data_IF_768008106836
#
_entry.id   IF_768008106836
#
_cell.length_a   1.000
_cell.length_b   1.000
_cell.length_c   1.000
_cell.angle_alpha   90.00
_cell.angle_beta   90.00
_cell.angle_gamma   90.00
#
_symmetry.space_group_name_H-M   'P 1'
#
loop_
_entity.id
_entity.type
_entity.pdbx_description
1 polymer ?
#
# COMPACT_ATOMS: atom_id res chain seq x y z
N UNK A 1 6.05 -20.16 17.89
CA UNK A 1 6.67 -19.85 17.20
C UNK A 1 7.37 -18.35 17.63
N UNK A 2 6.70 -17.43 17.82
CA UNK A 2 6.79 -16.13 18.40
C UNK A 2 7.99 -16.25 20.02
N UNK A 3 7.13 -17.14 20.65
CA UNK A 3 7.45 -17.06 22.06
C UNK A 3 8.87 -17.91 22.42
N UNK A 4 8.91 -18.59 21.17
CA UNK A 4 10.32 -19.33 21.05
C UNK A 4 11.78 -18.45 21.16
N UNK A 5 11.32 -17.26 20.17
CA UNK A 5 12.02 -16.74 19.44
C UNK A 5 12.29 -15.94 20.40
N UNK A 6 11.32 -15.26 21.26
CA UNK A 6 11.54 -14.05 22.23
C UNK A 6 12.21 -15.43 23.81
N UNK A 7 12.17 -16.68 23.68
CA UNK A 7 13.07 -17.13 24.85
C UNK A 7 14.55 -17.31 24.42
N UNK A 8 14.62 -17.54 23.11
CA UNK A 8 15.93 -17.88 22.85
C UNK A 8 17.08 -16.13 22.61
N UNK A 9 16.05 -15.21 22.42
CA UNK A 9 16.33 -14.27 22.51
C UNK A 9 16.87 -13.59 23.54
N UNK A 10 16.15 -13.78 24.83
CA UNK A 10 16.15 -13.68 26.20
C UNK A 10 17.44 -14.33 26.64
N UNK A 11 18.01 -15.73 26.17
CA UNK A 11 19.03 -16.36 26.62
C UNK A 11 20.28 -16.32 26.11
N UNK A 12 20.46 -15.30 25.08
CA UNK A 12 21.00 -15.05 24.51
C UNK A 12 21.89 -13.84 24.91
N UNK A 13 20.87 -12.87 25.08
CA UNK A 13 20.81 -11.79 25.58
C UNK A 13 21.50 -12.32 27.36
N UNK A 14 21.24 -12.90 28.17
CA UNK A 14 21.64 -13.23 29.27
C UNK A 14 22.69 -13.68 29.20
N UNK A 15 23.48 -14.67 28.36
CA UNK A 15 24.55 -15.22 28.28
C UNK A 15 25.54 -14.03 28.06
N UNK A 16 25.36 -13.21 26.72
CA UNK A 16 26.11 -11.83 26.78
C UNK A 16 26.65 -10.86 27.66
N UNK A 17 25.60 -10.92 28.49
CA UNK A 17 25.43 -9.76 29.72
C UNK A 17 26.63 -10.79 30.75
N UNK A 18 26.22 -11.97 30.59
CA UNK A 18 27.45 -12.86 31.84
C UNK A 18 28.62 -12.69 31.20
N UNK A 19 28.43 -12.82 29.88
CA UNK A 19 30.23 -13.07 29.69
C UNK A 19 31.09 -12.04 29.49
N UNK A 20 30.03 -10.35 29.49
CA UNK A 20 31.01 -9.45 30.03
C UNK A 20 31.02 -8.66 31.22
N UNK A 21 30.07 -9.12 31.79
CA UNK A 21 30.13 -9.29 33.40
C UNK A 21 31.59 -10.01 34.13
N UNK A 22 31.54 -11.49 33.50
CA UNK A 22 32.79 -11.95 34.01
C UNK A 22 33.66 -11.67 33.13
N UNK A 23 33.80 -11.72 32.20
CA UNK A 23 35.23 -10.57 31.63
C UNK A 23 35.77 -9.25 32.17
N UNK A 24 34.84 -8.52 32.52
CA UNK A 24 34.61 -7.47 33.54
C UNK A 24 35.26 -7.90 35.20
N UNK A 25 35.26 -8.74 35.89
CA UNK A 25 34.87 -9.31 37.09
C UNK A 25 36.49 -9.73 36.60
N UNK A 26 36.91 -10.47 35.62
CA UNK A 26 37.83 -11.27 35.33
C UNK A 26 39.51 -10.04 35.02
N UNK A 27 38.98 -9.14 34.69
CA UNK A 27 40.10 -7.87 34.52
C UNK A 27 40.36 -6.91 35.98
N UNK A 28 38.84 -6.87 36.23
CA UNK A 28 38.97 -6.04 37.55
C UNK A 28 39.63 -6.47 38.92
N UNK A 29 39.38 -8.10 39.10
CA UNK A 29 39.70 -8.39 39.79
C UNK A 29 40.79 -9.79 39.75
N UNK A 30 40.55 -10.51 38.94
CA UNK A 30 42.08 -11.13 38.30
C UNK A 30 43.21 -10.59 37.58
N UNK A 31 43.39 -9.20 37.45
CA UNK A 31 44.63 -8.92 36.93
C UNK A 31 45.48 -8.05 38.34
N UNK A 32 44.54 -7.44 38.79
CA UNK A 32 45.26 -7.22 40.06
C UNK A 32 45.90 -8.05 41.28
N UNK A 33 44.63 -9.01 41.17
CA UNK A 33 45.61 -10.50 41.96
C UNK A 33 46.35 -11.18 42.14
N UNK A 34 46.83 -11.67 40.24
CA UNK A 34 47.76 -11.87 39.57
C UNK A 34 48.90 -11.03 40.02
N UNK A 35 49.40 -9.81 39.99
CA UNK A 35 49.95 -8.56 39.80
C UNK A 35 50.54 -9.06 41.57
N UNK A 36 49.32 -8.94 42.13
CA UNK A 36 50.08 -9.01 43.55
C UNK A 36 50.70 -10.66 44.38
N UNK A 37 50.35 -11.61 43.28
CA UNK A 37 50.69 -12.94 43.80
C UNK A 37 51.85 -13.01 42.97
N UNK A 38 52.21 -12.20 41.97
CA UNK A 38 53.79 -12.63 41.00
C UNK A 38 54.78 -11.61 42.25
N UNK A 39 54.62 -10.44 42.99
CA UNK A 39 55.01 -9.35 43.89
C UNK A 39 55.51 -10.30 44.58
N UNK A 40 54.37 -10.94 45.43
CA UNK A 40 54.73 -11.45 47.46
C UNK A 40 55.50 -12.57 46.60
N UNK A 41 55.43 -13.81 45.47
CA UNK A 41 56.40 -14.65 44.63
C UNK A 41 57.76 -14.13 44.67
N UNK A 42 58.08 -13.30 44.65
CA UNK A 42 59.24 -12.57 44.31
C UNK A 42 60.39 -11.77 45.76
N UNK A 43 59.18 -11.22 46.83
CA UNK A 43 60.02 -10.61 48.00
C UNK A 43 58.65 -10.19 48.69
N UNK A 44 58.19 -11.62 49.42
CA UNK A 44 57.23 -11.84 50.52
C UNK A 44 57.33 -10.62 51.69
N UNK A 45 58.69 -10.31 51.99
CA UNK A 45 59.07 -9.45 53.14
C UNK A 45 59.01 -8.08 52.67
N UNK A 46 58.32 -7.51 52.09
CA UNK A 46 57.64 -6.42 51.50
C UNK A 46 56.17 -5.89 51.44
N UNK A 47 55.80 -6.84 51.70
CA UNK A 47 54.23 -6.82 51.45
C UNK A 47 53.48 -6.38 53.05
N UNK A 48 52.53 -5.46 53.01
CA UNK A 48 52.37 -4.38 54.09
C UNK A 48 50.78 -4.42 54.02
N UNK A 49 50.03 -4.69 55.23
CA UNK A 49 48.57 -4.30 55.24
C UNK A 49 48.31 -3.44 54.47
N UNK A 50 48.84 -2.32 54.17
CA UNK A 50 48.00 -1.36 53.23
C UNK A 50 48.10 -1.45 52.11
N UNK A 51 48.62 -2.28 51.75
CA UNK A 51 48.62 -2.70 50.20
C UNK A 51 47.82 -4.02 49.71
N UNK A 52 47.40 -4.68 51.32
CA UNK A 52 46.00 -5.42 50.33
C UNK A 52 44.89 -4.46 50.66
N UNK A 53 44.51 -3.22 51.40
CA UNK A 53 43.88 -2.52 51.14
C UNK A 53 43.84 -1.20 50.49
N UNK A 54 45.24 -1.35 49.68
CA UNK A 54 44.80 -0.71 48.29
C UNK A 54 44.48 -1.15 47.02
N UNK A 55 44.65 -2.76 47.08
CA UNK A 55 44.19 -3.55 45.96
C UNK A 55 42.82 -3.51 46.36
N UNK A 56 42.44 -4.15 47.56
CA UNK A 56 41.40 -4.37 47.81
C UNK A 56 39.77 -2.52 47.14
N UNK A 57 40.92 -1.53 47.21
CA UNK A 57 39.43 -0.64 47.41
C UNK A 57 40.69 -0.32 45.33
N UNK A 58 41.25 -0.94 44.80
CA UNK A 58 41.26 -1.16 43.59
C UNK A 58 40.08 -1.49 42.85
N UNK A 59 40.23 -2.59 42.94
CA UNK A 59 38.91 -3.39 42.74
C UNK A 59 37.31 -3.73 42.94
N UNK A 60 37.24 -2.75 44.21
CA UNK A 60 35.94 -2.69 44.17
C UNK A 60 35.92 -0.87 43.52
N UNK A 61 36.63 -0.18 43.70
CA UNK A 61 36.47 0.96 42.76
C UNK A 61 36.41 0.45 40.91
N UNK A 62 37.10 -0.89 40.40
CA UNK A 62 36.93 -0.87 39.10
C UNK A 62 35.39 -1.56 39.03
N UNK A 63 35.04 -2.35 39.70
CA UNK A 63 33.92 -3.00 39.57
C UNK A 63 32.32 -1.76 39.74
N UNK A 64 32.76 -0.87 40.47
CA UNK A 64 31.94 0.27 40.74
C UNK A 64 31.90 1.07 39.37
N UNK A 65 33.00 1.69 38.77
CA UNK A 65 33.40 2.29 37.80
C UNK A 65 32.13 1.17 36.55
N UNK A 66 32.59 -0.08 36.45
CA UNK A 66 32.22 -1.02 34.94
C UNK A 66 30.49 -1.30 35.76
N UNK A 67 29.97 -1.09 36.54
CA UNK A 67 27.86 -1.02 37.16
C UNK A 67 28.07 -0.26 36.34
N UNK A 68 28.62 1.03 36.65
CA UNK A 68 27.98 2.52 36.75
C UNK A 68 28.17 2.93 34.99
N UNK A 69 29.22 2.20 34.62
CA UNK A 69 29.24 2.72 32.82
C UNK A 69 28.31 1.67 32.18
N UNK A 70 28.33 0.50 32.91
CA UNK A 70 26.89 -0.31 32.19
C UNK A 70 25.37 0.03 32.53
N UNK A 71 25.04 0.72 33.44
CA UNK A 71 24.02 1.35 33.94
C UNK A 71 23.86 2.42 32.71
N UNK A 72 24.57 3.12 32.99
CA UNK A 72 24.55 4.75 32.51
C UNK A 72 24.49 4.02 31.14
N UNK A 73 25.51 3.46 30.40
CA UNK A 73 25.45 2.83 28.88
C UNK A 73 23.77 2.41 28.45
N UNK A 74 23.30 1.02 28.91
CA UNK A 74 21.91 0.60 28.66
C UNK A 74 20.84 1.81 28.84
N UNK A 75 20.53 2.70 29.77
CA UNK A 75 19.77 4.41 29.95
C UNK A 75 19.91 5.15 28.68
N UNK A 76 21.49 5.17 28.33
CA UNK A 76 21.50 5.64 27.24
C UNK A 76 20.97 5.01 25.74
N UNK A 77 21.11 3.70 25.41
CA UNK A 77 20.82 3.06 24.49
C UNK A 77 19.82 2.95 24.23
N UNK A 78 18.34 2.82 25.67
CA UNK A 78 16.78 2.72 25.76
C UNK A 78 16.36 3.90 25.36
N UNK A 79 17.26 5.45 25.71
CA UNK A 79 16.78 6.75 25.39
C UNK A 79 17.31 7.12 24.39
N UNK A 80 18.24 6.49 23.09
CA UNK A 80 18.58 6.93 21.91
C UNK A 80 17.35 6.26 21.18
N UNK A 81 16.71 4.63 21.41
CA UNK A 81 15.45 4.24 20.82
C UNK A 81 14.35 4.70 21.13
N UNK A 82 14.24 5.10 22.29
CA UNK A 82 13.03 6.29 22.56
C UNK A 82 12.59 7.12 21.65
N UNK A 83 14.16 7.97 21.68
CA UNK A 83 13.69 9.15 21.20
C UNK A 83 13.69 9.18 19.43
N UNK A 84 14.58 8.24 19.20
CA UNK A 84 14.31 8.06 17.01
C UNK A 84 12.64 7.38 17.60
N UNK A 85 12.15 6.55 17.85
CA UNK A 85 11.07 6.39 17.37
C UNK A 85 9.87 7.93 18.05
N UNK A 86 10.15 8.59 18.68
CA UNK A 86 9.42 9.76 18.79
C UNK A 86 9.75 10.76 17.51
N UNK A 87 10.88 10.77 17.11
CA UNK A 87 11.77 11.76 16.02
C UNK A 87 10.69 10.73 14.90
N UNK A 88 10.51 8.96 14.63
CA UNK A 88 10.03 8.83 13.62
C UNK A 88 8.76 8.99 13.56
N UNK A 89 7.99 8.51 14.59
CA UNK A 89 6.40 9.33 14.81
C UNK A 89 5.99 10.51 14.37
N UNK A 90 6.85 11.48 14.69
CA UNK A 90 6.95 13.00 14.40
C UNK A 90 6.95 12.85 13.01
N UNK A 91 7.98 11.95 12.38
CA UNK A 91 8.40 12.47 10.90
C UNK A 91 7.22 11.65 10.01
N UNK A 92 6.42 10.65 10.33
CA UNK A 92 5.47 10.04 9.71
C UNK A 92 4.57 10.70 9.74
N UNK A 93 3.95 12.02 10.80
CA UNK A 93 3.11 12.63 10.85
C UNK A 93 3.16 13.54 10.04
N UNK A 94 4.38 13.79 9.71
CA UNK A 94 4.90 15.32 8.83
C UNK A 94 4.71 14.36 7.13
N UNK A 95 5.12 12.95 7.02
CA UNK A 95 4.64 12.67 5.75
C UNK A 95 3.39 12.24 5.66
N UNK A 96 2.72 11.76 6.67
CA UNK A 96 0.63 11.72 6.19
C UNK A 96 0.97 13.30 5.62
N UNK A 97 0.78 14.26 6.20
CA UNK A 97 0.40 15.31 5.73
C UNK A 97 0.41 16.02 4.85
N UNK A 98 1.83 16.13 4.00
CA UNK A 98 2.59 16.23 2.98
C UNK A 98 1.95 15.02 1.64
N UNK A 99 1.72 14.03 2.29
CA UNK A 99 0.87 13.11 1.27
C UNK A 99 -0.44 12.68 0.93
N UNK A 100 -1.41 13.22 1.91
CA UNK A 100 -2.57 13.87 1.60
C UNK A 100 -2.67 15.09 0.96
N UNK A 101 -2.11 15.90 1.20
CA UNK A 101 -1.95 17.31 0.18
C UNK A 101 -1.39 17.27 -0.96
N UNK A 102 -0.67 16.09 -0.98
CA UNK A 102 0.43 16.01 -2.58
C UNK A 102 -1.11 15.33 -3.34
N UNK A 103 -1.74 14.47 -2.96
CA UNK A 103 -2.28 13.43 -3.29
C UNK A 103 -3.90 14.43 -3.92
N UNK A 104 -4.04 15.43 -2.95
CA UNK A 104 -4.79 16.55 -3.16
C UNK A 104 -4.55 17.57 -4.61
N UNK A 105 -3.59 17.47 -5.07
CA UNK A 105 -2.77 18.39 -6.02
C UNK A 105 -1.75 18.77 -5.97
N UNK A 106 -1.13 19.52 -4.54
CA UNK A 106 -0.31 20.49 -3.62
C UNK A 106 1.00 19.73 -4.26
N UNK A 107 1.57 20.56 -5.59
CA UNK A 107 2.94 20.47 -5.59
C UNK A 107 4.31 20.50 -4.54
N UNK A 108 3.71 21.30 -4.13
CA UNK A 108 4.95 22.34 -3.30
C UNK A 108 4.84 21.09 -1.92
N UNK A 109 4.12 20.43 -2.00
CA UNK A 109 3.85 19.43 -0.43
C UNK A 109 4.62 17.98 -1.33
N UNK A 110 4.16 17.53 -2.32
CA UNK A 110 4.42 16.67 -3.37
C UNK A 110 5.95 16.56 -3.31
N UNK A 111 6.98 17.54 -3.13
CA UNK A 111 7.95 17.67 -3.57
C UNK A 111 8.85 17.54 -1.85
N UNK A 112 7.79 17.80 -0.85
CA UNK A 112 8.00 17.61 0.45
C UNK A 112 8.28 16.30 0.93
N UNK A 113 7.84 15.30 -0.25
CA UNK A 113 7.52 13.64 0.80
C UNK A 113 9.04 13.25 0.49
N UNK A 114 10.03 13.51 -0.43
CA UNK A 114 11.39 12.98 -0.45
C UNK A 114 12.06 13.08 0.54
N UNK A 115 11.92 14.48 0.96
CA UNK A 115 12.80 15.32 2.15
C UNK A 115 12.35 14.63 3.61
N UNK A 116 10.68 14.72 3.61
CA UNK A 116 9.98 14.19 4.84
C UNK A 116 10.21 12.15 5.22
N UNK A 117 10.22 11.71 4.07
CA UNK A 117 10.65 10.13 4.09
C UNK A 117 12.53 10.31 4.73
N UNK A 118 13.33 10.86 3.89
CA UNK A 118 14.81 10.63 4.57
C UNK A 118 14.76 11.50 5.36
N UNK A 119 14.69 12.17 5.93
CA UNK A 119 14.64 12.46 7.46
C UNK A 119 14.24 11.29 7.98
N UNK A 120 12.63 10.92 7.88
CA UNK A 120 12.50 9.25 8.57
C UNK A 120 13.73 8.72 8.63
N UNK A 121 14.12 8.65 7.34
CA UNK A 121 14.96 7.12 6.97
C UNK A 121 15.90 7.11 8.03
N UNK A 122 16.47 8.22 8.80
CA UNK A 122 18.22 8.52 9.59
C UNK A 122 17.46 7.53 10.51
N UNK A 123 16.44 7.95 11.08
CA UNK A 123 16.18 7.25 12.13
C UNK A 123 16.01 6.14 12.30
N UNK A 124 15.92 5.27 11.17
CA UNK A 124 15.58 4.10 10.78
C UNK A 124 15.82 2.90 11.70
N UNK A 125 17.51 2.86 11.66
CA UNK A 125 18.14 2.08 12.08
C UNK A 125 18.41 1.52 13.89
N UNK A 126 17.86 2.73 14.20
CA UNK A 126 17.88 2.89 15.99
C UNK A 126 16.59 2.54 16.53
N UNK A 127 15.34 2.49 15.32
CA UNK A 127 14.17 2.20 16.15
C UNK A 127 13.55 1.16 16.40
N UNK A 128 12.50 0.68 16.67
CA UNK A 128 11.83 -0.34 16.93
C UNK A 128 11.46 -1.24 16.30
N UNK A 129 11.67 -2.43 15.10
CA UNK A 129 11.10 -2.97 14.49
C UNK A 129 9.28 -2.50 13.96
N UNK A 130 8.90 -2.96 14.88
CA UNK A 130 7.18 -2.27 14.82
C UNK A 130 7.22 -0.59 13.93
N UNK A 131 8.16 -0.02 14.35
CA UNK A 131 8.14 1.62 13.91
C UNK A 131 9.15 1.37 12.54
N UNK A 132 10.30 0.95 13.09
CA UNK A 132 10.65 0.72 11.22
C UNK A 132 9.35 -0.18 10.02
N UNK A 133 8.97 -0.62 10.17
CA UNK A 133 7.64 -1.42 9.63
C UNK A 133 6.88 -0.60 9.28
N UNK A 134 5.93 0.50 9.97
CA UNK A 134 5.38 1.04 9.90
C UNK A 134 5.86 2.45 9.17
N UNK A 135 6.72 3.05 8.99
CA UNK A 135 7.85 3.45 8.01
C UNK A 135 7.88 3.32 6.48
N UNK A 136 8.48 2.26 6.31
CA UNK A 136 8.08 1.15 4.76
C UNK A 136 7.16 1.61 4.70
N UNK A 137 5.79 1.13 4.98
CA UNK A 137 4.79 0.97 5.08
C UNK A 137 4.32 2.39 4.72
N UNK A 138 4.26 3.50 5.60
CA UNK A 138 4.29 4.64 5.09
C UNK A 138 4.79 5.84 4.27
N UNK A 139 5.93 4.94 3.81
CA UNK A 139 6.87 5.91 2.73
C UNK A 139 5.62 5.42 1.21
N UNK A 140 5.71 4.24 1.24
CA UNK A 140 5.21 3.02 0.15
C UNK A 140 3.61 3.52 0.19
N UNK A 141 2.86 4.03 1.10
CA UNK A 141 1.48 4.90 0.83
C UNK A 141 2.03 6.15 -0.11
N UNK A 142 2.75 6.79 0.33
CA UNK A 142 3.02 8.50 0.09
C UNK A 142 3.00 8.49 -1.24
N UNK A 143 4.02 7.40 -1.61
CA UNK A 143 4.66 7.51 -3.69
C UNK A 143 3.20 6.75 -4.18
N UNK A 144 2.02 5.39 -3.53
CA UNK A 144 0.52 5.48 -3.79
C UNK A 144 0.10 6.45 -4.20
N UNK A 145 0.15 7.19 -3.11
CA UNK A 145 -0.49 8.63 -3.16
C UNK A 145 0.07 9.59 -3.97
N UNK A 146 1.37 9.84 -4.40
CA UNK A 146 2.26 10.35 -5.56
C UNK A 146 1.10 10.15 -7.19
N UNK A 147 0.55 8.66 -6.99
CA UNK A 147 0.38 8.01 -8.76
C UNK A 147 -0.86 8.71 -8.81
N UNK A 148 -1.57 8.79 -7.40
CA UNK A 148 -2.91 9.00 -7.84
C UNK A 148 -3.21 10.52 -8.41
N UNK A 149 -2.02 11.16 -7.57
CA UNK A 149 -2.54 12.78 -7.46
C UNK A 149 -1.63 13.35 -8.17
N UNK A 150 -0.35 13.00 -8.42
CA UNK A 150 0.45 14.39 -8.78
C UNK A 150 1.53 13.84 -9.83
N UNK A 151 1.28 12.14 -9.93
CA UNK A 151 2.47 11.50 -11.03
C UNK A 151 1.17 11.08 -12.18
N UNK A 152 -0.36 11.18 -12.03
CA UNK A 152 -1.12 10.99 -12.84
C UNK A 152 -1.22 12.33 -13.72
N UNK A 153 -0.95 13.25 -13.14
CA UNK A 153 -0.60 15.03 -14.19
C UNK A 153 0.79 15.45 -14.76
N UNK A 154 1.86 13.75 -14.50
CA UNK A 154 3.18 14.74 -14.79
C UNK A 154 3.35 14.88 -16.23
N UNK A 155 2.38 15.08 -17.08
CA UNK A 155 2.73 15.71 -18.27
C UNK A 155 2.65 17.29 -18.31
N UNK A 156 1.42 17.58 -17.29
CA UNK A 156 1.06 18.76 -16.97
C UNK A 156 2.12 19.97 -15.96
N UNK A 157 3.02 18.91 -15.05
CA UNK A 157 4.16 19.09 -14.48
C UNK A 157 5.45 20.20 -15.29
N UNK A 158 5.69 21.52 -13.89
CA UNK A 158 6.66 22.15 -14.84
C UNK A 158 8.45 21.47 -14.48
N UNK A 159 9.07 21.61 -15.25
CA UNK A 159 10.30 20.65 -15.97
C UNK A 159 10.98 21.16 -14.40
N UNK A 160 11.01 21.72 -13.83
CA UNK A 160 12.01 22.13 -11.96
C UNK A 160 11.03 21.11 -11.30
N UNK A 161 9.36 21.23 -11.28
CA UNK A 161 9.01 19.95 -9.93
C UNK A 161 9.52 18.80 -10.47
N UNK A 162 9.03 18.55 -11.73
CA UNK A 162 9.31 17.20 -12.17
C UNK A 162 10.64 16.71 -11.91
N UNK A 163 11.74 17.35 -11.89
CA UNK A 163 13.31 16.95 -11.73
C UNK A 163 13.19 16.80 -10.07
N UNK A 164 12.39 17.48 -9.35
CA UNK A 164 12.52 17.83 -7.62
C UNK A 164 12.36 16.62 -7.40
N UNK A 165 11.11 16.11 -7.76
CA UNK A 165 10.19 15.09 -7.49
C UNK A 165 11.33 13.65 -7.66
N UNK A 166 11.42 13.43 -8.79
CA UNK A 166 12.59 12.45 -9.64
C UNK A 166 13.67 12.05 -8.90
N UNK A 167 14.41 13.25 -8.49
CA UNK A 167 15.83 13.46 -7.54
C UNK A 167 15.77 13.22 -6.06
N UNK A 168 14.06 13.94 -5.82
CA UNK A 168 14.22 13.59 -3.82
C UNK A 168 13.80 11.50 -3.90
N UNK A 169 12.87 11.18 -5.17
CA UNK A 169 12.62 9.96 -4.79
C UNK A 169 13.93 8.85 -4.82
N UNK A 170 14.82 9.32 -6.39
CA UNK A 170 15.94 8.55 -6.51
C UNK A 170 17.18 8.57 -4.99
N UNK A 171 17.17 9.98 -4.71
CA UNK A 171 17.64 9.87 -3.20
C UNK A 171 17.36 9.03 -2.07
N UNK A 172 15.92 8.90 -1.80
CA UNK A 172 15.10 8.01 -0.62
C UNK A 172 14.94 6.80 -1.81
N UNK A 173 15.19 6.16 -2.69
CA UNK A 173 15.72 4.46 -2.93
C UNK A 173 17.51 4.70 -2.93
N UNK A 174 18.08 5.27 -2.30
CA UNK A 174 19.46 5.30 -2.51
C UNK A 174 19.60 4.49 -1.13
N UNK A 175 18.99 5.77 -0.39
CA UNK A 175 19.18 5.53 1.07
C UNK A 175 18.36 4.19 1.87
N UNK A 176 17.54 3.73 1.28
CA UNK A 176 16.57 2.32 1.64
C UNK A 176 17.78 1.48 1.19
N UNK A 177 18.14 1.37 0.10
CA UNK A 177 19.44 0.30 -0.34
C UNK A 177 20.69 0.58 0.71
N UNK A 178 21.11 1.67 0.87
CA UNK A 178 22.50 1.78 1.91
C UNK A 178 21.72 0.76 3.37
N UNK A 179 21.06 1.25 3.67
CA UNK A 179 20.08 0.93 5.21
C UNK A 179 20.04 -0.97 4.45
N UNK A 180 19.80 -1.12 3.39
CA UNK A 180 19.60 -2.29 3.13
C UNK A 180 20.47 -2.95 3.62
N UNK A 181 21.77 -2.77 2.81
CA UNK A 181 23.10 -3.70 2.63
C UNK A 181 23.86 -3.42 4.25
N UNK A 182 23.41 -2.37 4.63
CA UNK A 182 23.86 -2.14 6.44
C UNK A 182 22.82 -2.95 7.46
N UNK A 183 21.99 -3.26 6.90
CA UNK A 183 21.35 -4.84 8.03
C UNK A 183 21.63 -5.55 7.72
N UNK A 184 22.64 -5.81 8.55
CA UNK A 184 23.57 -7.45 8.42
C UNK A 184 22.63 -8.58 8.37
N UNK A 185 23.45 -9.79 7.32
CA UNK A 185 22.75 -11.15 7.72
C UNK A 185 21.33 -11.83 8.17
N UNK A 186 21.64 -11.03 9.41
CA UNK A 186 20.59 -11.74 10.65
C UNK A 186 19.20 -11.02 10.82
N UNK A 187 18.98 -9.93 9.77
CA UNK A 187 18.19 -8.96 9.95
C UNK A 187 17.28 -8.96 7.94
N UNK A 188 17.27 -10.56 7.77
CA UNK A 188 16.52 -10.48 6.40
C UNK A 188 15.35 -9.75 6.27
N UNK A 189 14.37 -10.03 7.12
CA UNK A 189 13.06 -9.31 7.00
C UNK A 189 13.08 -7.94 6.85
N UNK A 190 14.08 -6.83 7.55
CA UNK A 190 13.97 -5.68 7.16
C UNK A 190 14.78 -5.31 5.81
N UNK A 191 15.76 -5.93 5.80
CA UNK A 191 16.44 -6.22 4.36
C UNK A 191 15.49 -5.83 2.92
N UNK A 192 14.58 -7.37 3.19
CA UNK A 192 13.95 -7.50 2.10
C UNK A 192 12.44 -6.20 2.07
N UNK A 193 12.03 -5.22 3.76
CA UNK A 193 10.83 -4.31 3.35
C UNK A 193 11.51 -3.22 3.08
N UNK A 194 12.99 -2.94 3.16
CA UNK A 194 13.91 -1.42 2.60
C UNK A 194 13.59 -1.92 0.80
N UNK A 195 13.70 -2.96 0.62
CA UNK A 195 13.98 -3.27 -0.88
C UNK A 195 13.19 -3.03 -1.65
N UNK A 196 11.97 -3.47 -1.47
CA UNK A 196 10.16 -3.53 -1.71
C UNK A 196 9.58 -2.33 -1.78
N UNK A 197 10.19 -1.77 -0.37
CA UNK A 197 9.77 0.21 -0.65
C UNK A 197 10.62 0.86 -1.79
N UNK A 198 11.78 0.50 -2.25
CA UNK A 198 12.64 0.79 -2.77
C UNK A 198 12.32 0.81 -4.35
N UNK A 199 11.43 -0.27 -4.45
CA UNK A 199 10.87 -1.24 -5.67
C UNK A 199 9.86 -0.23 -6.33
N UNK A 200 8.80 -0.24 -5.33
CA UNK A 200 7.94 0.80 -5.71
C UNK A 200 7.65 1.93 -5.75
N UNK A 201 8.90 2.61 -5.10
CA UNK A 201 8.86 4.49 -5.08
C UNK A 201 9.76 3.91 -6.60
N UNK A 202 10.30 3.63 -7.31
CA UNK A 202 10.41 3.00 -8.30
C UNK A 202 9.18 3.08 -10.05
N UNK A 203 8.98 2.06 -9.27
CA UNK A 203 7.62 1.90 -9.81
C UNK A 203 6.43 3.32 -10.23
N UNK A 204 6.25 4.20 -9.13
CA UNK A 204 5.84 5.34 -9.35
C UNK A 204 6.54 6.11 -10.22
N UNK A 205 7.98 6.21 -10.17
CA UNK A 205 8.88 7.20 -10.65
C UNK A 205 8.52 6.90 -12.63
N UNK A 206 8.61 5.40 -12.61
CA UNK A 206 8.31 4.75 -14.34
C UNK A 206 7.21 5.32 -14.75
N UNK A 207 5.76 5.35 -13.70
CA UNK A 207 4.85 6.06 -14.30
C UNK A 207 4.90 7.13 -14.64
N UNK A 208 5.11 8.19 -13.92
CA UNK A 208 5.13 9.52 -13.70
C UNK A 208 5.47 10.11 -15.20
N UNK A 209 6.95 8.51 -15.34
CA UNK A 209 7.95 9.10 -16.82
C UNK A 209 7.09 8.53 -17.81
N UNK A 210 6.44 7.80 -18.12
CA UNK A 210 5.18 7.03 -19.00
C UNK A 210 3.98 8.29 -19.46
N UNK A 211 3.68 9.06 -18.28
CA UNK A 211 2.61 9.33 -18.47
C UNK A 211 3.17 11.13 -19.04
N UNK A 212 4.46 11.46 -18.78
CA UNK A 212 4.92 12.46 -19.52
C UNK A 212 5.36 12.52 -20.61
N UNK A 213 5.41 11.15 -21.33
CA UNK A 213 6.36 11.06 -22.83
C UNK A 213 5.32 11.63 -23.55
N UNK A 214 5.29 12.34 -24.26
CA UNK A 214 4.62 12.90 -25.37
C UNK A 214 4.02 11.80 -25.97
N UNK A 215 2.42 12.02 -26.45
CA UNK A 215 1.85 11.42 -27.28
C UNK A 215 1.84 11.54 -28.74
N UNK A 216 3.02 10.45 -29.38
CA UNK A 216 3.53 10.24 -30.23
C UNK A 216 2.77 10.22 -31.87
N UNK A 217 1.18 10.22 -30.94
CA UNK A 217 0.23 10.53 -32.48
C UNK A 217 0.00 11.96 -32.81
N UNK A 218 0.32 12.04 -33.99
CA UNK A 218 -0.23 13.40 -34.49
C UNK A 218 -1.53 13.89 -34.39
N UNK A 219 -1.83 15.04 -34.01
CA UNK A 219 -3.17 15.83 -34.67
C UNK A 219 -3.51 15.27 -35.08
N UNK A 220 -4.88 14.39 -35.56
CA UNK A 220 -6.22 14.71 -36.22
C UNK A 220 -7.21 13.58 -36.56
N UNK A 221 -6.94 12.09 -35.91
CA UNK A 221 -7.46 11.21 -36.12
C UNK A 221 -8.10 10.56 -35.04
N UNK A 222 -8.46 11.61 -34.10
CA UNK A 222 -9.02 11.71 -32.71
C UNK A 222 -10.16 11.01 -32.88
N UNK A 223 -10.08 9.01 -32.15
CA UNK A 223 -11.35 8.68 -32.32
C UNK A 223 -10.66 7.05 -31.41
N UNK A 224 -10.55 7.07 -29.99
CA UNK A 224 -10.05 5.92 -29.17
C UNK A 224 -8.84 5.14 -29.30
N UNK A 225 -7.96 6.69 -29.05
CA UNK A 225 -6.37 5.78 -28.89
C UNK A 225 -5.96 5.32 -26.97
N UNK A 226 -5.65 3.77 -26.98
CA UNK A 226 -5.07 4.00 -25.80
C UNK A 226 -3.71 3.32 -25.99
N UNK A 227 -2.97 3.80 -25.26
CA UNK A 227 -1.65 4.08 -24.87
C UNK A 227 -0.92 2.53 -24.01
N UNK A 228 -0.57 1.29 -24.15
CA UNK A 228 -0.16 0.57 -23.11
C UNK A 228 1.43 1.15 -22.85
N UNK A 229 1.24 1.24 -21.10
CA UNK A 229 2.49 1.67 -20.40
C UNK A 229 3.14 1.30 -19.87
N UNK A 230 3.79 0.19 -21.18
CA UNK A 230 4.53 -1.50 -20.65
C UNK A 230 5.86 -1.19 -20.06
N UNK A 231 6.44 -0.15 -19.94
CA UNK A 231 7.89 -0.14 -19.33
C UNK A 231 7.49 0.61 -18.11
N UNK A 232 6.56 0.97 -17.78
CA UNK A 232 6.22 0.84 -16.18
C UNK A 232 6.62 -0.37 -15.43
N UNK A 233 6.48 -1.38 -16.08
CA UNK A 233 6.68 -2.87 -15.74
C UNK A 233 8.43 -2.77 -15.95
N UNK A 234 9.69 -2.91 -14.77
CA UNK A 234 10.58 -3.91 -15.42
C UNK A 234 10.70 -4.76 -16.29
N UNK A 235 12.23 -4.58 -17.49
CA UNK A 235 12.23 -5.31 -18.15
C UNK A 235 12.69 -6.52 -17.77
N UNK A 236 11.91 -7.30 -16.76
CA UNK A 236 11.93 -8.09 -16.35
C UNK A 236 11.75 -9.69 -17.15
N UNK A 237 12.17 -11.14 -17.16
CA UNK A 237 12.56 -11.64 -18.00
C UNK A 237 10.67 -12.44 -17.97
N UNK A 238 10.10 -12.13 -19.43
CA UNK A 238 8.77 -12.78 -19.20
C UNK A 238 8.81 -14.01 -18.76
N UNK A 239 7.11 -14.46 -17.90
CA UNK A 239 6.70 -15.16 -17.57
C UNK A 239 5.98 -15.37 -15.93
N UNK A 240 5.87 -16.59 -15.51
CA UNK A 240 5.05 -16.51 -13.82
C UNK A 240 5.42 -15.78 -12.98
N UNK A 241 6.81 -15.64 -12.83
CA UNK A 241 7.66 -14.43 -11.78
C UNK A 241 7.64 -13.26 -12.19
N UNK A 242 6.88 -12.82 -13.37
CA UNK A 242 6.74 -11.12 -13.97
C UNK A 242 5.31 -10.90 -13.54
N UNK A 243 4.41 -11.84 -13.78
CA UNK A 243 2.92 -11.75 -13.29
C UNK A 243 2.48 -11.77 -11.60
N UNK A 244 3.50 -12.51 -11.63
CA UNK A 244 3.66 -12.17 -9.87
C UNK A 244 3.89 -11.10 -8.87
N UNK A 245 5.04 -10.58 -9.39
CA UNK A 245 5.83 -8.85 -9.26
C UNK A 245 4.56 -7.99 -9.75
N UNK A 246 3.86 -7.55 -10.75
CA UNK A 246 3.06 -6.80 -11.33
C UNK A 246 1.85 -7.30 -10.38
N UNK A 247 1.65 -8.30 -9.75
CA UNK A 247 0.14 -8.60 -8.74
C UNK A 247 0.80 -8.06 -7.43
N UNK A 248 1.74 -8.36 -6.83
CA UNK A 248 2.30 -7.91 -5.76
C UNK A 248 2.77 -5.92 -5.82
N UNK A 249 2.95 -5.52 -6.98
CA UNK A 249 2.73 -4.05 -7.18
C UNK A 249 1.76 -3.49 -7.44
N UNK A 250 0.66 -4.25 -7.45
CA UNK A 250 -0.54 -3.46 -7.55
C UNK A 250 -1.70 -3.70 -6.25
N UNK A 251 -1.10 -4.94 -5.69
CA UNK A 251 -1.19 -5.23 -4.08
C UNK A 251 -1.19 -4.25 -3.30
N UNK A 252 0.24 -3.56 -3.37
CA UNK A 252 1.25 -2.33 -2.32
C UNK A 252 0.23 -1.21 -3.38
N UNK A 253 0.22 -0.70 -4.57
CA UNK A 253 -0.54 0.45 -4.98
C UNK A 253 -1.64 0.80 -3.98
N UNK A 254 -2.70 -0.40 -4.28
CA UNK A 254 -4.53 -0.37 -3.91
C UNK A 254 -4.52 -0.85 -3.06
N UNK A 255 -3.48 -1.02 -1.56
CA UNK A 255 -3.91 -1.23 -0.25
C UNK A 255 -4.51 0.29 0.78
N UNK A 256 -4.77 0.90 0.28
CA UNK A 256 -5.19 1.67 1.18
C UNK A 256 -6.88 2.44 0.43
N UNK A 257 -6.96 2.15 -1.18
CA UNK A 257 -7.73 2.44 -1.83
C UNK A 257 -9.13 1.62 -2.48
N UNK A 258 -8.57 0.45 -2.41
CA UNK A 258 -9.23 -0.95 -3.15
C UNK A 258 -10.39 -1.19 -1.65
N UNK A 259 -11.64 -0.71 -1.99
CA UNK A 259 -12.05 -0.40 -0.92
C UNK A 259 -13.40 -1.83 -1.54
N UNK A 260 -13.65 -2.41 -2.62
CA UNK A 260 -14.32 -3.51 -2.90
C UNK A 260 -14.17 -4.85 -1.55
N UNK A 261 -14.73 -6.01 -1.24
CA UNK A 261 -14.03 -7.16 -0.85
C UNK A 261 -13.57 -8.11 -1.52
N UNK A 262 -11.99 -8.07 -1.40
CA UNK A 262 -11.29 -8.74 -2.23
C UNK A 262 -10.17 -9.69 -1.78
N UNK A 263 -9.91 -10.42 -2.46
CA UNK A 263 -8.34 -11.50 -1.63
C UNK A 263 -7.67 -11.48 -3.22
N UNK A 264 -6.14 -10.80 -2.86
CA UNK A 264 -5.25 -11.05 -3.77
C UNK A 264 -4.23 -12.14 -3.69
N UNK A 265 -4.39 -13.22 -3.13
CA UNK A 265 -3.95 -14.62 -3.18
C UNK A 265 -4.55 -15.46 -4.02
N UNK A 266 -6.14 -15.08 -4.33
CA UNK A 266 -6.94 -15.75 -5.30
C UNK A 266 -6.03 -15.29 -7.22
N UNK A 267 -5.79 -13.96 -7.12
CA UNK A 267 -4.64 -13.81 -7.86
C UNK A 267 -3.24 -13.97 -7.85
N UNK A 268 -2.78 -14.66 -6.90
CA UNK A 268 -1.35 -15.18 -6.78
C UNK A 268 -0.83 -16.43 -7.27
N UNK A 269 -2.17 -17.08 -6.68
CA UNK A 269 -1.80 -18.69 -7.00
C UNK A 269 -2.34 -18.73 -8.30
N UNK A 270 -3.19 -18.11 -9.11
CA UNK A 270 -2.94 -17.67 -10.38
C UNK A 270 -2.59 -16.94 -11.50
N UNK A 271 -1.36 -16.80 -11.27
CA UNK A 271 -0.57 -15.55 -11.81
C UNK A 271 -0.17 -15.91 -12.97
N UNK A 272 -0.27 -17.10 -13.54
CA UNK A 272 -0.03 -17.87 -14.58
C UNK A 272 -0.52 -17.38 -15.48
N UNK A 273 -2.46 -17.44 -15.23
CA UNK A 273 -3.70 -17.47 -15.85
C UNK A 273 -3.92 -15.45 -15.85
N UNK A 274 -3.35 -14.60 -15.34
CA UNK A 274 -3.59 -13.57 -15.47
C UNK A 274 -2.22 -12.75 -16.26
N UNK A 275 -2.54 -11.40 -16.78
CA UNK A 275 -1.78 -10.41 -17.01
C UNK A 275 -2.20 -9.03 -16.76
N UNK A 276 -0.87 -8.56 -15.93
CA UNK A 276 -1.48 -7.01 -15.58
C UNK A 276 -0.86 -6.21 -16.15
N UNK A 277 -1.53 -5.05 -16.59
CA UNK A 277 -1.24 -3.69 -17.46
C UNK A 277 -2.08 -2.61 -17.22
N UNK A 278 -0.76 -1.71 -17.47
CA UNK A 278 -0.84 -0.07 -17.30
C UNK A 278 -1.42 0.60 -18.60
N UNK A 279 -2.47 0.91 -18.64
CA UNK A 279 -2.81 1.41 -20.03
C UNK A 279 -3.52 2.90 -19.77
N UNK A 280 -3.11 4.02 -21.12
CA UNK A 280 -3.57 5.37 -20.39
C UNK A 280 -4.71 5.12 -21.66
N UNK A 281 -6.00 5.34 -21.83
CA UNK A 281 -7.17 5.91 -22.22
C UNK A 281 -7.89 7.07 -22.71
N UNK A 282 -8.68 7.40 -23.15
CA UNK A 282 -9.59 8.72 -24.01
C UNK A 282 -10.83 7.81 -22.86
N UNK A 283 -11.27 9.01 -22.19
CA UNK A 283 -12.40 8.97 -21.55
C UNK A 283 -13.34 7.78 -22.00
N UNK A 284 -13.80 8.44 -23.29
CA UNK A 284 -14.65 7.63 -24.63
C UNK A 284 -14.34 6.21 -24.72
N UNK A 285 -13.38 5.68 -24.51
CA UNK A 285 -12.92 4.07 -24.86
C UNK A 285 -13.72 3.64 -23.18
N UNK A 286 -14.55 3.98 -22.75
CA UNK A 286 -14.82 3.79 -21.46
C UNK A 286 -16.42 2.78 -21.17
N UNK A 287 -17.17 3.61 -22.65
CA UNK A 287 -18.33 3.50 -22.69
C UNK A 287 -18.65 1.75 -22.24
N UNK A 288 -18.19 0.75 -22.60
CA UNK A 288 -18.35 -0.67 -22.26
C UNK A 288 -17.58 -1.12 -20.74
N UNK A 289 -17.40 -0.42 -20.11
CA UNK A 289 -16.54 -0.76 -18.41
C UNK A 289 -18.39 -0.46 -17.73
N UNK A 290 -18.45 -2.18 -17.04
CA UNK A 290 -18.89 -1.99 -15.83
C UNK A 290 -18.66 -1.56 -14.49
N UNK A 291 -19.61 -1.03 -13.61
CA UNK A 291 -19.32 -0.14 -12.24
C UNK A 291 -19.90 -1.61 -11.78
N UNK A 292 -19.37 -1.95 -10.60
CA UNK A 292 -19.88 -2.50 -9.31
C UNK A 292 -20.69 -1.99 -8.52
N UNK A 293 -21.87 -1.09 -9.05
CA UNK A 293 -23.03 -0.35 -8.82
C UNK A 293 -24.57 -1.05 -9.00
N UNK A 294 -25.13 -1.60 -8.49
CA UNK A 294 -26.52 -2.05 -9.05
C UNK A 294 -27.82 -0.91 -8.49
N UNK A 295 -29.05 -1.93 -9.15
CA UNK A 295 -30.27 -0.88 -8.99
C UNK A 295 -31.48 -1.89 -8.68
N UNK A 296 -31.82 -1.81 -7.46
CA UNK A 296 -33.33 -2.78 -7.51
C UNK A 296 -34.25 -1.99 -7.16
N UNK A 297 -35.67 -2.62 -7.89
CA UNK A 297 -36.96 -2.43 -7.48
C UNK A 297 -37.93 -2.82 -6.84
N UNK A 298 -37.76 -2.69 -5.29
CA UNK A 298 -38.51 -3.22 -4.29
C UNK A 298 -40.14 -3.40 -4.60
N UNK A 299 -40.86 -4.28 -3.32
CA UNK A 299 -42.48 -4.05 -3.83
C UNK A 299 -43.14 -2.96 -3.82
N UNK A 300 -42.37 -1.65 -3.14
CA UNK A 300 -42.81 -0.64 -3.09
C UNK A 300 -42.72 0.30 -4.63
N UNK A 301 -42.13 -0.44 -5.82
CA UNK A 301 -42.50 0.22 -6.76
C UNK A 301 -41.07 1.40 -7.45
N UNK A 302 -40.46 1.66 -6.24
CA UNK A 302 -39.03 2.69 -6.24
C UNK A 302 -38.24 1.92 -6.34
N UNK A 303 -36.95 2.82 -7.52
CA UNK A 303 -36.03 2.18 -7.63
C UNK A 303 -34.88 2.39 -6.27
N UNK A 304 -34.18 1.55 -6.07
CA UNK A 304 -33.60 1.71 -4.60
C UNK A 304 -31.49 1.25 -5.14
N UNK A 305 -30.89 1.73 -4.67
CA UNK A 305 -29.43 1.49 -5.14
C UNK A 305 -28.95 0.19 -3.79
N UNK A 306 -28.43 -0.86 -4.92
CA UNK A 306 -27.78 -1.91 -3.85
C UNK A 306 -26.50 -2.42 -4.26
N UNK A 307 -25.46 -3.16 -3.16
CA UNK A 307 -24.65 -3.32 -3.53
C UNK A 307 -24.63 -5.19 -4.38
N UNK A 308 -23.53 -5.64 -4.78
CA UNK A 308 -23.36 -6.75 -5.46
C UNK A 308 -24.08 -7.61 -4.95
N UNK A 309 -24.51 -7.84 -3.56
CA UNK A 309 -24.68 -8.79 -2.38
C UNK A 309 -26.76 -8.53 -2.93
N UNK A 310 -27.16 -7.69 -3.55
CA UNK A 310 -28.43 -7.69 -3.48
C UNK A 310 -29.03 -6.67 -2.06
N UNK A 311 -28.32 -6.05 -1.17
CA UNK A 311 -28.43 -6.27 0.00
C UNK A 311 -28.58 -4.66 0.26
N UNK A 312 -29.38 -3.97 0.91
CA UNK A 312 -29.41 -2.57 1.35
C UNK A 312 -27.91 -1.97 1.59
N UNK A 313 -27.83 -0.67 0.93
CA UNK A 313 -26.40 0.13 1.48
C UNK A 313 -26.24 0.61 3.03
N UNK A 314 -26.59 0.10 3.61
CA UNK A 314 -26.71 0.18 4.87
C UNK A 314 -26.37 0.93 5.89
N UNK A 315 -24.92 1.32 5.63
CA UNK A 315 -23.53 2.51 5.88
C UNK A 315 -23.87 3.57 5.02
N UNK A 316 -24.10 3.41 3.61
CA UNK A 316 -23.55 4.24 3.17
C UNK A 316 -24.48 5.35 2.54
N UNK A 317 -24.04 6.29 2.10
CA UNK A 317 -24.86 7.60 1.89
C UNK A 317 -25.99 7.63 0.63
N UNK A 318 -25.33 6.61 0.13
CA UNK A 318 -26.05 6.22 -1.12
C UNK A 318 -27.53 5.67 -0.95
N UNK A 319 -27.33 4.95 0.05
CA UNK A 319 -29.10 4.66 0.05
C UNK A 319 -30.05 5.37 0.43
N UNK A 320 -29.85 6.64 0.19
CA UNK A 320 -31.11 8.17 0.29
C UNK A 320 -31.17 8.33 -0.74
N UNK A 321 -29.97 7.80 -2.15
CA UNK A 321 -30.03 8.33 -3.60
C UNK A 321 -31.46 8.25 -4.23
N UNK A 322 -32.22 9.56 -4.87
CA UNK A 322 -33.45 8.67 -5.37
C UNK A 322 -33.38 8.81 -7.14
N UNK A 323 -33.37 7.60 -7.71
CA UNK A 323 -32.71 7.13 -8.87
C UNK A 323 -34.22 7.38 -9.38
N UNK A 324 -34.18 8.18 -10.90
CA UNK A 324 -34.78 8.61 -11.59
C UNK A 324 -35.19 7.20 -12.50
N UNK A 325 -37.04 6.71 -12.24
CA UNK A 325 -36.96 5.87 -13.61
C UNK A 325 -37.20 6.07 -14.62
N UNK A 326 -36.21 5.07 -15.56
CA UNK A 326 -36.27 5.27 -16.99
C UNK A 326 -36.43 4.07 -17.29
N UNK A 327 -37.44 4.07 -18.75
CA UNK A 327 -37.14 2.47 -19.06
C UNK A 327 -35.97 1.76 -19.75
N UNK A 328 -36.21 0.40 -19.74
CA UNK A 328 -35.18 -0.52 -19.66
C UNK A 328 -33.77 -0.06 -18.82
N UNK A 329 -34.21 0.65 -17.37
CA UNK A 329 -33.20 0.85 -16.78
C UNK A 329 -32.57 -0.85 -16.18
N UNK A 330 -31.13 -1.22 -16.39
CA UNK A 330 -30.71 -2.84 -15.62
C UNK A 330 -31.30 -2.66 -14.01
N UNK A 331 -32.34 -3.96 -13.81
CA UNK A 331 -31.77 -3.78 -12.63
C UNK A 331 -31.48 -4.93 -11.98
N UNK A 332 -31.06 -4.99 -10.69
CA UNK A 332 -30.31 -6.47 -10.22
C UNK A 332 -30.96 -7.98 -10.93
N UNK A 333 -29.93 -8.84 -10.87
CA UNK A 333 -28.31 -8.64 -11.08
C UNK A 333 -27.65 -8.15 -12.02
N UNK A 334 -28.84 -7.18 -13.11
CA UNK A 334 -28.00 -6.95 -13.97
C UNK A 334 -26.82 -5.61 -13.40
N UNK A 335 -25.54 -5.51 -13.92
CA UNK A 335 -24.76 -4.93 -13.89
C UNK A 335 -24.86 -3.16 -14.51
N UNK A 336 -24.58 -2.48 -13.97
CA UNK A 336 -24.31 -0.63 -15.02
C UNK A 336 -22.90 -0.65 -15.45
N UNK A 337 -23.40 0.04 -17.03
CA UNK A 337 -22.06 0.23 -17.63
C UNK A 337 -21.93 1.84 -17.34
N UNK A 338 -20.67 2.52 -17.19
CA UNK A 338 -20.69 3.73 -16.72
C UNK A 338 -21.37 4.56 -17.37
N UNK A 339 -21.42 4.16 -18.72
CA UNK A 339 -22.25 4.87 -19.88
C UNK A 339 -24.00 5.30 -19.33
N UNK A 340 -23.65 4.52 -18.87
CA UNK A 340 -26.04 3.92 -18.03
C UNK A 340 -26.13 4.42 -16.89
N UNK A 341 -25.07 5.07 -16.12
CA UNK A 341 -25.10 5.36 -14.70
C UNK A 341 -26.87 6.45 -14.59
N UNK A 342 -27.85 5.81 -14.21
CA UNK A 342 -28.85 6.49 -13.70
C UNK A 342 -28.66 7.46 -13.02
N UNK A 343 -29.73 8.80 -13.27
CA UNK A 343 -29.52 10.11 -12.97
C UNK A 343 -30.08 9.89 -11.00
N UNK A 344 -29.59 10.88 -10.89
CA UNK A 344 -29.51 10.35 -8.93
C UNK A 344 -28.68 9.31 -8.60
N UNK A 345 -28.09 8.41 -9.29
CA UNK A 345 -27.68 7.54 -8.33
C UNK A 345 -25.65 8.48 -7.87
N UNK A 346 -25.31 8.57 -6.57
CA UNK A 346 -24.34 8.47 -5.92
C UNK A 346 -23.82 10.25 -6.83
N UNK A 347 -25.00 10.91 -6.87
CA UNK A 347 -25.26 12.23 -7.80
C UNK A 347 -24.03 13.17 -6.77
N UNK A 348 -24.35 13.20 -6.13
CA UNK A 348 -23.55 14.31 -5.26
C UNK A 348 -22.10 14.03 -4.70
N UNK A 349 -21.81 12.69 -4.83
CA UNK A 349 -20.08 12.37 -4.87
C UNK A 349 -19.88 12.40 -6.33
N UNK A 350 -20.40 12.15 -7.53
CA UNK A 350 -20.02 12.20 -8.57
C UNK A 350 -19.63 13.80 -9.17
N UNK A 351 -20.76 14.60 -8.44
CA UNK A 351 -20.75 16.20 -8.73
C UNK A 351 -19.58 16.30 -8.31
N UNK A 352 -19.15 16.33 -6.72
CA UNK A 352 -18.16 16.67 -5.98
C UNK A 352 -17.05 16.15 -6.82
N UNK A 353 -16.46 14.96 -7.30
CA UNK A 353 -15.46 14.58 -8.25
C UNK A 353 -15.37 15.46 -9.45
N UNK A 354 -16.56 15.92 -10.64
CA UNK A 354 -16.32 16.84 -11.41
C UNK A 354 -16.17 17.99 -10.99
N UNK A 355 -16.78 18.86 -9.75
CA UNK A 355 -16.09 20.15 -9.37
C UNK A 355 -14.26 19.93 -9.08
N UNK A 356 -13.87 18.84 -8.47
CA UNK A 356 -12.00 18.79 -8.70
C UNK A 356 -11.52 18.58 -9.87
N UNK A 357 -12.37 17.75 -10.65
CA UNK A 357 -11.41 17.60 -12.35
C UNK A 357 -12.07 19.02 -12.63
N UNK A 358 -12.57 19.30 -12.65
CA UNK A 358 -12.78 21.06 -12.85
C UNK A 358 -11.52 22.04 -13.13
N UNK A 359 -11.35 22.18 -11.45
CA UNK A 359 -10.07 23.20 -10.97
C UNK A 359 -8.59 22.39 -10.85
N UNK A 360 -8.46 21.40 -11.39
CA UNK A 360 -7.28 20.57 -12.08
C UNK A 360 -6.80 21.14 -13.00
N UNK A 361 -5.31 21.34 -13.36
CA UNK A 361 -4.95 21.89 -14.77
C UNK A 361 -4.56 20.64 -15.84
N UNK A 362 -4.61 18.97 -15.07
CA UNK A 362 -4.53 18.28 -16.29
C UNK A 362 -5.27 16.90 -15.35
N UNK A 363 -5.88 16.52 -16.21
CA UNK A 363 -7.04 15.60 -16.18
C UNK A 363 -7.03 14.03 -16.68
N UNK A 364 -5.84 13.72 -16.09
CA UNK A 364 -5.56 11.94 -15.64
C UNK A 364 -6.61 11.82 -14.49
N UNK A 365 -7.43 10.71 -14.47
CA UNK A 365 -8.20 9.94 -13.92
C UNK A 365 -7.34 8.54 -13.48
N UNK A 366 -7.19 7.90 -11.98
CA UNK A 366 -6.69 6.60 -11.86
C UNK A 366 -7.88 5.74 -11.63
N UNK A 367 -8.03 4.22 -12.43
CA UNK A 367 -8.63 3.25 -11.98
C UNK A 367 -8.11 2.04 -11.58
N UNK A 368 -8.38 1.42 -11.24
CA UNK A 368 -8.19 -0.21 -11.36
C UNK A 368 -9.64 -0.86 -11.84
N UNK A 369 -9.03 -1.97 -12.97
CA UNK A 369 -10.42 -2.05 -13.95
C UNK A 369 -9.51 -4.07 -13.77
N UNK A 370 -10.69 -4.66 -13.86
CA UNK A 370 -10.38 -6.32 -14.09
C UNK A 370 -11.16 -6.86 -15.36
N UNK A 371 -10.63 -7.22 -16.18
CA UNK A 371 -11.38 -7.88 -17.45
C UNK A 371 -11.17 -9.51 -17.11
N UNK A 372 -12.75 -9.75 -16.67
CA UNK A 372 -13.01 -11.19 -16.83
C UNK A 372 -13.44 -11.55 -18.39
N UNK A 373 -12.99 -13.28 -17.80
CA UNK A 373 -13.58 -14.18 -19.37
C UNK A 373 -14.86 -14.95 -18.48
N UNK A 374 -16.19 -14.34 -19.37
CA UNK A 374 -17.73 -14.63 -19.15
C UNK A 374 -17.88 -16.60 -19.92
N UNK A 375 -19.16 -16.67 -19.42
CA UNK A 375 -19.15 -18.25 -19.93
C UNK A 375 -19.59 -17.94 -21.35
N UNK A 376 -20.32 -16.72 -22.05
CA UNK A 376 -20.53 -16.51 -23.11
C UNK A 376 -19.45 -16.17 -24.37
N UNK A 377 -18.31 -17.12 -23.99
CA UNK A 377 -16.80 -16.15 -24.69
C UNK A 377 -16.01 -14.78 -24.66
N UNK A 378 -17.38 -13.91 -23.83
CA UNK A 378 -17.18 -12.47 -23.80
C UNK A 378 -16.41 -12.16 -22.86
N UNK A 379 -15.18 -11.07 -22.95
CA UNK A 379 -14.55 -10.79 -22.19
C UNK A 379 -15.36 -8.90 -21.67
N UNK A 380 -15.48 -9.00 -20.38
CA UNK A 380 -16.22 -7.63 -20.01
C UNK A 380 -15.36 -7.49 -18.69
N UNK A 381 -15.22 -6.10 -18.76
CA UNK A 381 -14.17 -5.44 -17.92
C UNK A 381 -14.89 -4.36 -17.10
N UNK A 382 -14.49 -4.83 -15.83
CA UNK A 382 -15.36 -4.03 -14.47
C UNK A 382 -14.47 -2.98 -13.35
N UNK A 383 -14.84 -1.91 -13.49
CA UNK A 383 -14.11 -1.05 -12.37
C UNK A 383 -14.00 -1.19 -10.96
N UNK A 384 -13.03 -1.50 -10.28
CA UNK A 384 -13.16 -1.93 -8.87
C UNK A 384 -12.73 -1.29 -8.30
N UNK A 385 -11.44 0.09 -8.64
CA UNK A 385 -11.68 1.19 -8.20
C UNK A 385 -11.99 2.69 -9.09
N UNK A 386 -12.38 3.31 -8.44
CA UNK A 386 -12.42 4.93 -9.29
C UNK A 386 -13.17 5.05 -9.66
N UNK A 387 -14.45 4.19 -9.27
CA UNK A 387 -15.73 4.59 -9.91
C UNK A 387 -16.45 5.46 -10.13
N UNK A 388 -16.34 6.18 -9.14
CA UNK A 388 -16.87 8.07 -8.87
C UNK A 388 -16.07 9.01 -9.68
N UNK A 389 -14.43 8.47 -10.10
CA UNK A 389 -13.69 9.60 -10.45
C UNK A 389 -14.66 9.16 -11.77
N UNK A 390 -14.35 7.78 -12.66
CA UNK A 390 -14.63 7.65 -14.13
C UNK A 390 -16.01 8.42 -14.36
N UNK A 391 -16.97 7.91 -13.70
CA UNK A 391 -18.63 8.71 -13.77
C UNK A 391 -18.25 10.00 -13.82
N UNK A 392 -17.61 10.66 -13.06
CA UNK A 392 -17.30 11.96 -13.08
C UNK A 392 -16.35 12.76 -14.51
N UNK A 393 -15.70 12.28 -14.85
CA UNK A 393 -15.17 12.11 -15.74
C UNK A 393 -15.35 12.54 -17.39
N UNK A 394 -16.21 11.04 -17.08
CA UNK A 394 -17.38 10.96 -18.52
C UNK A 394 -18.23 12.01 -18.54
N UNK A 395 -19.47 12.32 -17.22
CA UNK A 395 -20.16 13.41 -17.28
C UNK A 395 -19.27 14.75 -18.06
N UNK A 396 -17.99 14.89 -17.77
CA UNK A 396 -17.53 16.39 -17.63
C UNK A 396 -17.01 16.06 -19.28
N UNK A 397 -16.87 14.89 -19.98
CA UNK A 397 -16.32 14.58 -21.64
C UNK A 397 -17.99 14.74 -22.58
N UNK A 398 -18.86 14.25 -21.87
CA UNK A 398 -20.60 14.44 -22.63
C UNK A 398 -20.74 16.18 -22.09
N UNK A 399 -20.44 17.28 -21.86
CA UNK A 399 -20.58 18.31 -21.47
C UNK A 399 -19.35 19.35 -22.47
N UNK A 400 -20.72 19.79 -23.48
CA UNK A 400 -19.80 20.18 -24.97
C UNK A 400 -19.69 21.84 -25.00
N UNK A 401 -20.10 21.99 -23.13
CA UNK A 401 -19.58 23.78 -23.53
C UNK A 401 -18.41 23.82 -23.32
N UNK A 402 -17.18 23.39 -23.50
CA UNK A 402 -15.90 23.91 -22.90
C UNK A 402 -14.78 22.84 -23.97
N UNK A 403 -13.76 23.99 -24.81
CA UNK A 403 -12.60 23.82 -25.06
C UNK A 403 -12.00 23.23 -24.39
N UNK A 404 -12.13 22.28 -22.95
CA UNK A 404 -10.91 22.07 -22.14
C UNK A 404 -10.17 20.61 -23.03
N UNK A 405 -9.22 20.85 -22.10
CA UNK A 405 -8.15 19.58 -22.41
C UNK A 405 -8.96 18.08 -22.22
N UNK A 406 -8.72 17.23 -23.03
CA UNK A 406 -9.32 15.71 -22.89
C UNK A 406 -9.05 15.08 -21.79
N UNK A 407 -9.54 14.57 -21.15
CA UNK A 407 -9.84 13.62 -19.75
C UNK A 407 -9.22 12.42 -19.98
N UNK A 408 -8.15 12.14 -19.41
CA UNK A 408 -7.69 10.82 -19.54
C UNK A 408 -7.77 9.88 -18.63
N UNK A 409 -7.75 8.70 -18.74
CA UNK A 409 -8.00 7.53 -17.50
C UNK A 409 -6.67 7.05 -17.63
N UNK A 410 -5.99 6.73 -16.65
CA UNK A 410 -4.76 6.03 -16.57
C UNK A 410 -5.30 4.49 -15.23
N UNK A 411 -5.37 3.27 -16.31
CA UNK A 411 -6.10 2.15 -16.17
C UNK A 411 -4.80 0.99 -15.85
N UNK A 412 -5.07 0.69 -14.55
CA UNK A 412 -4.32 -0.51 -13.89
C UNK A 412 -5.10 -1.47 -14.49
N UNK A 413 -4.90 -2.92 -14.93
CA UNK A 413 -5.80 -3.20 -15.51
C UNK A 413 -5.35 -4.78 -15.00
N UNK A 414 -6.17 -5.52 -14.81
CA UNK A 414 -6.25 -7.41 -14.71
C UNK A 414 -6.74 -8.07 -15.46
N UNK A 415 -6.06 -8.52 -16.43
CA UNK A 415 -6.95 -9.63 -17.21
C UNK A 415 -6.30 -10.74 -17.48
N UNK A 416 -7.95 -11.48 -17.27
CA UNK A 416 -8.31 -13.20 -17.28
C UNK A 416 -7.61 -13.74 -18.42
N UNK A 417 -6.75 -14.06 -19.07
CA UNK A 417 -6.49 -14.78 -19.97
C UNK A 417 -6.99 -16.77 -20.01
N UNK A 418 -7.30 -17.01 -18.83
CA UNK A 418 -8.00 -18.21 -18.30
C UNK A 418 -8.60 -17.46 -17.48
N UNK A 419 -9.86 -18.37 -17.46
CA UNK A 419 -10.85 -18.42 -16.32
C UNK A 419 -10.76 -18.86 -14.87
N UNK A 420 -10.53 -17.81 -13.94
CA UNK A 420 -10.48 -18.00 -12.24
C UNK A 420 -11.49 -18.59 -11.76
N UNK A 421 -12.00 -20.36 -11.51
CA UNK A 421 -12.79 -20.34 -10.90
C UNK A 421 -12.88 -20.88 -9.54
N UNK A 422 -11.82 -20.23 -8.60
CA UNK A 422 -11.37 -20.29 -7.13
C UNK A 422 -12.52 -20.02 -6.41
N UNK A 423 -13.31 -20.57 -5.36
CA UNK A 423 -14.46 -20.64 -4.54
C UNK A 423 -13.27 -19.52 -3.69
N UNK A 424 -13.58 -18.72 -3.25
CA UNK A 424 -13.62 -17.82 -1.58
C UNK A 424 -14.13 -18.17 -0.80
N UNK A 425 -13.99 -17.97 0.39
CA UNK A 425 -13.79 -18.42 2.13
C UNK A 425 -15.19 -16.79 2.03
N UNK A 426 -15.92 -16.47 1.70
CA UNK A 426 -16.69 -15.28 2.56
C UNK A 426 -16.09 -14.58 3.69
N UNK A 427 -16.29 -13.54 4.14
CA UNK A 427 -16.12 -12.63 5.11
C UNK A 427 -17.56 -13.01 5.97
N UNK A 428 -16.90 -13.12 7.56
CA UNK A 428 -18.05 -13.69 8.31
C UNK A 428 -19.32 -12.57 7.72
N UNK A 429 -19.42 -11.49 7.60
CA UNK A 429 -20.60 -10.84 7.48
C UNK A 429 -21.71 -11.21 6.31
N UNK A 430 -20.56 -12.29 5.50
CA UNK A 430 -20.87 -12.68 4.07
C UNK A 430 -20.83 -14.49 4.58
N UNK A 431 -20.69 -14.84 5.30
CA UNK A 431 -20.41 -16.37 5.18
C UNK A 431 -21.21 -17.24 4.48
N UNK A 432 -22.54 -16.93 4.76
CA UNK A 432 -23.76 -17.45 3.76
C UNK A 432 -23.89 -17.62 1.99
N UNK A 433 -22.65 -16.31 1.39
CA UNK A 433 -22.79 -16.04 0.17
C UNK A 433 -21.16 -17.19 -0.23
N UNK A 434 -21.15 -17.71 -1.32
CA UNK A 434 -20.37 -18.74 -2.15
C UNK A 434 -19.75 -17.73 -3.40
N UNK A 435 -18.59 -17.32 -3.47
CA UNK A 435 -18.21 -16.38 -4.60
C UNK A 435 -16.98 -16.97 -5.27
N UNK A 436 -16.74 -16.81 -6.57
CA UNK A 436 -15.99 -17.35 -7.32
C UNK A 436 -15.16 -16.15 -7.96
N UNK A 437 -13.06 -15.80 -8.07
CA UNK A 437 -12.76 -15.46 -8.49
C UNK A 437 -12.43 -14.37 -6.97
N UNK A 438 -11.39 -13.00 -7.73
CA UNK A 438 -11.06 -12.42 -6.49
C UNK A 438 -11.93 -11.24 -5.84
N UNK A 439 -13.17 -11.16 -6.47
CA UNK A 439 -14.12 -10.09 -5.71
C UNK A 439 -15.65 -11.03 -5.82
N UNK A 440 -16.79 -10.55 -5.36
CA UNK A 440 -17.97 -10.73 -5.31
C UNK A 440 -18.57 -9.93 -6.91
N UNK A 441 -18.18 -9.07 -6.86
CA UNK A 441 -18.39 -8.50 -8.29
C UNK A 441 -17.69 -8.93 -9.39
N UNK A 442 -16.79 -9.78 -9.74
CA UNK A 442 -16.46 -10.79 -10.90
C UNK A 442 -16.94 -12.00 -10.98
N UNK A 443 -17.55 -12.39 -9.90
CA UNK A 443 -18.67 -13.18 -9.74
C UNK A 443 -19.68 -12.99 -10.26
N UNK A 444 -20.36 -11.98 -9.98
CA UNK A 444 -22.01 -11.57 -10.67
C UNK A 444 -21.42 -11.14 -11.84
N UNK A 445 -20.59 -10.32 -11.97
CA UNK A 445 -20.43 -9.98 -13.99
C UNK A 445 -20.09 -11.16 -15.05
N UNK A 446 -19.74 -12.83 -14.17
CA UNK A 446 -19.21 -13.71 -14.75
C UNK A 446 -20.76 -14.10 -15.27
N UNK A 447 -21.67 -14.00 -13.79
CA UNK A 447 -22.84 -15.20 -13.85
C UNK A 447 -23.67 -14.23 -14.55
N UNK A 448 -23.96 -13.06 -15.06
CA UNK A 448 -24.30 -12.18 -16.14
C UNK A 448 -24.93 -12.62 -17.24
N UNK A 449 -26.04 -13.15 -17.62
CA UNK A 449 -26.69 -13.64 -18.88
C UNK A 449 -26.81 -15.18 -18.78
N UNK A 450 -26.15 -15.65 -17.96
CA UNK A 450 -26.38 -16.99 -17.79
C UNK A 450 -27.65 -17.45 -17.90
N UNK A 451 -28.60 -18.70 -18.67
CA UNK A 451 -29.80 -19.26 -18.04
C UNK A 451 -30.14 -19.45 -16.64
N UNK A 452 -31.04 -18.65 -15.91
CA UNK A 452 -31.10 -18.87 -14.23
C UNK A 452 -31.71 -20.32 -13.96
N UNK A 453 -30.39 -20.80 -13.60
CA UNK A 453 -30.78 -22.01 -12.78
C UNK A 453 -31.00 -21.79 -11.27
N UNK A 454 -32.17 -21.40 -10.64
CA UNK A 454 -31.88 -20.85 -9.35
C UNK A 454 -30.83 -21.98 -8.87
N UNK A 455 -30.14 -21.68 -8.65
CA UNK A 455 -28.70 -22.04 -7.23
C UNK A 455 -30.03 -21.54 -6.25
N UNK A 456 -29.96 -22.67 -5.42
CA UNK A 456 -31.01 -22.56 -3.75
C UNK A 456 -29.64 -22.01 -3.18
N UNK A 457 -30.54 -20.53 -3.16
CA UNK A 457 -29.89 -19.64 -2.47
C UNK A 457 -30.13 -19.88 -0.97
N UNK A 458 -29.08 -19.47 0.38
CA UNK A 458 -29.11 -19.69 1.65
C UNK A 458 -31.00 -19.03 1.65
N UNK A 459 -31.76 -19.67 2.31
CA UNK A 459 -32.58 -19.44 2.75
C UNK A 459 -32.94 -18.72 3.72
N UNK A 460 -32.92 -17.18 3.03
CA UNK A 460 -33.51 -16.16 4.53
C UNK A 460 -34.75 -16.71 4.75
N UNK A 461 -34.49 -17.60 5.99
CA UNK A 461 -35.72 -17.39 6.84
C UNK A 461 -36.30 -15.98 6.80
N UNK A 462 -37.77 -15.23 6.67
CA UNK A 462 -37.87 -14.63 7.19
C UNK A 462 -37.94 -14.42 8.84
N UNK A 463 -37.39 -13.64 9.72
CA UNK A 463 -37.16 -13.04 10.42
C UNK A 463 -38.33 -12.75 11.12
N UNK A 464 -39.24 -13.26 11.41
CA UNK A 464 -40.41 -13.06 12.08
C UNK A 464 -40.39 -12.46 13.86
N UNK A 465 -40.09 -11.36 13.95
CA UNK A 465 -40.92 -10.60 15.28
C UNK A 465 -39.27 -11.01 16.34
N UNK A 466 -39.85 -9.91 17.46
CA UNK A 466 -40.92 -8.49 17.76
C UNK A 466 -39.93 -7.60 18.43
N UNK A 467 -40.45 -6.44 17.71
CA UNK A 467 -41.15 -5.35 19.34
C UNK A 467 -41.15 -4.26 18.53
#
# INVERSE_FOLDING_TARGET
MEQEVERVGSLRKWTKTVSLWLAATFLAVGGPLLLAWLAIAREPSQWHWNDWVNQLTQIATGITFFALAWFIGRKSEERSKAMANAELITSMGALSTSSARAYAGNDAQALRIAADARAALQHYPRARYQEQHRLTTKVVDSYSDLIFGTFSRADGLPRSIWTGLIGGAVDVIADAQQLADTAGRRRGAQKRQLLDMAEHIRFAINIGEEIRKPDEVPTQTRANTSRDLEEVWRKERAGTSESLSRISQLEVLYRRELTVVHNWNVLKENAEKIKCSAVLHDVAATDEWFSPWFVCRPGNGLLEPVNVVGDSLGNEIARFDKIADVPELPVHPCPLKHSEIPLGMRESTIANHCRILETTATRTICVLTYKVKCWDRTSRRIVLDGNHRLAAARRLDDSSEVQRQPIRVLEFLIEEHERLDSTMQAPEIYKDWEWRGFTPDVHVIRAFGQPFTPQSGPRRTPSDGPI
#
